data_IF_539796328229
#
_entry.id   IF_539796328229
#
_cell.length_a   1.000
_cell.length_b   1.000
_cell.length_c   1.000
_cell.angle_alpha   90.00
_cell.angle_beta   90.00
_cell.angle_gamma   90.00
#
_symmetry.space_group_name_H-M   'P 1'
#
loop_
_entity.id
_entity.type
_entity.pdbx_description
1 polymer ?
#
# COMPACT_ATOMS: atom_id res chain seq x y z
N UNK A 1 21.21 32.42 15.08
CA UNK A 1 19.58 31.43 14.41
C UNK A 1 19.85 31.84 12.87
N UNK A 2 19.94 30.40 12.44
CA UNK A 2 20.53 30.54 10.93
C UNK A 2 19.60 30.41 10.11
N UNK A 3 18.73 30.85 9.12
CA UNK A 3 17.77 29.83 8.66
C UNK A 3 18.27 29.67 7.33
N UNK A 4 18.70 27.95 6.83
CA UNK A 4 18.87 28.19 5.42
C UNK A 4 17.79 28.60 4.56
N UNK A 5 18.22 29.79 3.72
CA UNK A 5 17.71 29.78 2.36
C UNK A 5 18.16 29.25 1.28
N UNK A 6 17.49 27.96 1.69
CA UNK A 6 17.84 27.15 -0.17
C UNK A 6 16.53 26.87 -0.40
N UNK A 7 15.95 27.28 -1.73
CA UNK A 7 14.94 27.56 -2.55
C UNK A 7 15.45 26.19 -3.36
N UNK A 8 15.32 25.08 -2.86
CA UNK A 8 15.42 23.87 -3.63
C UNK A 8 13.85 23.63 -4.09
N UNK A 9 13.99 23.50 -5.58
CA UNK A 9 12.73 23.90 -6.05
C UNK A 9 12.31 22.42 -6.08
N UNK A 10 11.52 21.61 -5.34
CA UNK A 10 10.65 20.47 -4.98
C UNK A 10 10.57 19.83 -6.38
N UNK A 11 11.42 18.53 -6.65
CA UNK A 11 10.93 17.38 -7.75
C UNK A 11 9.96 17.03 -7.53
N UNK A 12 9.31 16.71 -9.07
CA UNK A 12 8.33 16.07 -9.17
C UNK A 12 8.74 14.83 -8.38
N UNK A 13 7.37 13.99 -7.81
CA UNK A 13 7.70 12.30 -7.35
C UNK A 13 6.90 11.82 -8.28
N UNK A 14 7.57 10.31 -7.78
CA UNK A 14 7.13 9.15 -8.75
C UNK A 14 6.05 8.65 -7.58
N UNK A 15 4.85 8.27 -7.49
CA UNK A 15 4.56 7.64 -6.73
C UNK A 15 4.02 6.44 -7.08
N UNK A 16 3.96 5.33 -6.11
CA UNK A 16 3.40 4.00 -5.41
C UNK A 16 2.02 4.15 -5.14
N UNK A 17 1.48 3.50 -5.27
CA UNK A 17 -0.26 3.58 -4.88
C UNK A 17 -0.87 1.69 -4.74
N UNK A 18 -1.10 1.76 -3.68
CA UNK A 18 -1.47 0.71 -3.14
C UNK A 18 -1.98 0.38 -1.30
N UNK A 19 -3.04 -0.49 -0.87
CA UNK A 19 -2.92 -0.80 0.35
C UNK A 19 -1.67 -1.33 1.00
N UNK A 20 -1.08 -1.95 0.18
CA UNK A 20 0.26 -2.73 0.62
C UNK A 20 0.19 -3.35 2.22
N UNK A 21 -1.04 -4.22 2.45
CA UNK A 21 -1.16 -5.27 3.09
C UNK A 21 -0.31 -6.50 3.18
N UNK A 22 0.77 -6.74 4.40
CA UNK A 22 2.01 -7.70 4.12
C UNK A 22 2.69 -7.05 3.16
N UNK A 23 2.63 -6.19 2.67
CA UNK A 23 4.35 -5.60 1.64
C UNK A 23 4.69 -6.97 0.84
N UNK A 24 3.57 -7.79 0.35
CA UNK A 24 3.76 -9.03 -0.63
C UNK A 24 4.98 -8.76 -1.79
N UNK A 25 5.26 -9.86 -2.40
CA UNK A 25 6.28 -9.74 -3.18
C UNK A 25 6.05 -8.86 -4.57
N UNK A 26 4.25 -9.18 -4.55
CA UNK A 26 3.48 -8.11 -5.90
C UNK A 26 3.77 -6.78 -5.48
N UNK A 27 3.53 -6.49 -3.98
CA UNK A 27 3.91 -5.32 -3.59
C UNK A 27 4.95 -4.52 -3.51
N UNK A 28 5.91 -5.25 -3.76
CA UNK A 28 7.48 -5.10 -3.61
C UNK A 28 7.70 -4.65 -5.19
N UNK A 29 7.08 -5.09 -6.30
CA UNK A 29 7.37 -5.29 -7.74
C UNK A 29 7.00 -3.71 -8.10
N UNK A 30 5.71 -3.43 -7.47
CA UNK A 30 5.34 -1.68 -7.25
C UNK A 30 6.46 -0.68 -6.77
N UNK A 31 7.10 -0.89 -6.05
CA UNK A 31 7.21 -0.04 -5.17
C UNK A 31 9.08 -0.40 -6.14
N UNK A 32 9.68 -0.98 -6.39
CA UNK A 32 11.26 -1.41 -7.14
C UNK A 32 10.61 -0.48 -8.35
N UNK A 33 9.07 -0.77 -9.00
CA UNK A 33 8.88 0.03 -10.42
C UNK A 33 9.26 1.40 -9.99
N UNK A 34 8.67 1.84 -8.69
CA UNK A 34 8.46 3.12 -8.69
C UNK A 34 9.95 4.00 -8.38
N UNK A 35 10.53 2.96 -7.86
CA UNK A 35 11.97 3.73 -7.67
C UNK A 35 13.09 3.34 -8.48
N UNK A 36 12.65 2.82 -9.60
CA UNK A 36 13.05 2.94 -10.89
C UNK A 36 12.62 3.75 -11.76
N UNK A 37 11.56 4.56 -11.90
CA UNK A 37 11.24 5.51 -12.76
C UNK A 37 11.58 6.68 -11.82
N UNK A 38 11.42 6.92 -10.66
CA UNK A 38 12.23 7.49 -9.89
C UNK A 38 13.93 8.29 -10.34
N UNK A 39 14.09 7.12 -10.30
CA UNK A 39 16.01 7.13 -10.89
C UNK A 39 16.29 7.84 -12.12
N UNK A 40 15.63 6.81 -12.74
CA UNK A 40 15.58 7.35 -14.43
C UNK A 40 15.07 8.68 -14.51
N UNK A 41 14.03 9.22 -14.18
CA UNK A 41 13.73 10.56 -14.68
C UNK A 41 13.61 11.23 -13.67
N UNK A 42 14.51 11.77 -12.77
CA UNK A 42 15.11 12.70 -11.48
C UNK A 42 13.84 12.79 -10.51
N UNK A 43 12.82 12.12 -10.60
CA UNK A 43 11.86 12.61 -9.42
C UNK A 43 12.15 12.09 -7.93
N UNK A 44 11.45 12.30 -6.85
CA UNK A 44 12.04 12.07 -5.56
C UNK A 44 10.87 10.86 -5.52
N UNK A 45 11.11 9.55 -4.80
CA UNK A 45 10.15 8.30 -4.85
C UNK A 45 8.87 8.27 -3.85
N UNK A 46 7.64 8.14 -3.96
CA UNK A 46 7.00 8.36 -2.70
C UNK A 46 6.02 7.16 -2.53
N UNK A 47 5.76 6.64 -1.60
CA UNK A 47 4.78 5.24 -1.70
C UNK A 47 4.02 6.14 -0.46
N UNK A 48 2.18 6.19 -1.45
CA UNK A 48 1.05 6.91 -0.98
C UNK A 48 0.48 5.49 -0.36
N UNK A 49 -0.13 5.59 0.08
CA UNK A 49 -1.23 4.66 1.46
C UNK A 49 -2.30 5.13 2.15
N UNK A 50 -3.13 4.24 3.04
CA UNK A 50 -3.71 4.72 4.23
C UNK A 50 -3.13 4.56 5.34
N UNK A 51 -3.61 5.38 6.36
CA UNK A 51 -3.19 5.24 7.75
C UNK A 51 -4.13 4.01 8.46
N UNK A 52 -5.23 3.82 7.93
CA UNK A 52 -6.12 2.91 8.64
C UNK A 52 -6.48 2.08 6.99
N UNK A 53 -6.82 0.81 7.36
CA UNK A 53 -6.93 -0.10 6.28
C UNK A 53 -8.63 -0.38 5.79
N UNK A 54 -8.43 0.38 4.52
CA UNK A 54 -9.91 0.29 3.91
C UNK A 54 -11.46 -0.04 4.51
N UNK A 55 -10.89 -1.41 4.65
CA UNK A 55 -12.30 -2.43 4.90
C UNK A 55 -12.81 -2.09 6.75
N UNK A 56 -11.84 -1.53 7.43
CA UNK A 56 -12.14 -0.96 8.47
C UNK A 56 -13.32 0.16 8.74
N UNK A 57 -13.36 0.65 7.48
CA UNK A 57 -14.50 1.73 7.02
C UNK A 57 -15.83 1.11 7.23
N UNK A 58 -16.23 0.13 6.28
CA UNK A 58 -17.56 -0.64 5.59
C UNK A 58 -17.48 -1.67 6.90
N UNK A 59 -17.06 -1.61 7.93
CA UNK A 59 -17.67 -1.89 9.07
C UNK A 59 -17.61 -3.99 8.91
N UNK A 60 -17.05 -4.60 7.96
CA UNK A 60 -16.51 -5.58 7.13
C UNK A 60 -15.55 -6.28 8.69
N UNK A 61 -15.61 -7.78 8.90
CA UNK A 61 -14.68 -7.64 10.13
C UNK A 61 -13.86 -8.59 9.09
N UNK A 62 -12.56 -7.94 9.44
CA UNK A 62 -11.21 -8.32 8.12
C UNK A 62 -10.23 -8.31 8.65
N UNK A 63 -9.31 -9.79 8.59
CA UNK A 63 -8.46 -10.13 9.20
C UNK A 63 -6.77 -9.72 8.42
N UNK A 64 -6.13 -8.71 9.08
CA UNK A 64 -5.24 -8.07 7.89
C UNK A 64 -3.54 -8.48 8.48
N UNK A 65 -2.88 -8.71 7.61
CA UNK A 65 -1.69 -9.19 7.77
C UNK A 65 -0.62 -8.99 8.28
N UNK A 66 -0.66 -7.74 8.43
CA UNK A 66 0.45 -6.45 9.65
C UNK A 66 -0.68 -5.74 9.81
N UNK A 67 -0.50 -5.24 10.77
CA UNK A 67 -1.08 -3.99 11.81
C UNK A 67 -0.93 -2.48 10.71
N UNK A 68 -1.24 -2.04 11.11
CA UNK A 68 -1.39 -0.13 9.98
C UNK A 68 0.24 0.13 10.74
N UNK A 69 0.48 0.25 11.81
CA UNK A 69 1.50 0.13 12.30
C UNK A 69 2.59 -0.27 12.04
N UNK A 70 2.90 -1.76 11.83
CA UNK A 70 3.88 -2.69 11.07
C UNK A 70 3.96 -2.44 9.83
N UNK A 71 2.90 -2.32 8.71
CA UNK A 71 2.90 -2.27 7.66
C UNK A 71 3.28 -1.01 7.09
N UNK A 72 3.16 0.48 7.71
CA UNK A 72 4.06 1.92 7.84
C UNK A 72 5.25 1.93 7.91
N UNK A 73 5.53 1.57 9.06
CA UNK A 73 6.98 0.83 9.51
C UNK A 73 7.74 0.17 8.08
N UNK A 74 7.08 -0.94 7.83
CA UNK A 74 7.51 -1.91 6.74
C UNK A 74 7.85 -1.32 5.15
N UNK A 75 6.88 -0.52 4.98
CA UNK A 75 7.09 0.35 3.51
C UNK A 75 7.73 2.19 4.06
N UNK A 76 8.03 2.57 5.36
CA UNK A 76 9.12 3.50 5.74
C UNK A 76 10.84 2.69 4.98
N UNK A 77 10.75 1.43 5.41
CA UNK A 77 12.31 0.93 4.67
C UNK A 77 12.67 1.33 3.55
N UNK A 78 11.82 1.06 2.57
CA UNK A 78 11.57 1.68 0.82
C UNK A 78 11.91 2.87 0.38
N UNK A 79 10.69 3.50 0.92
CA UNK A 79 10.68 4.80 0.76
C UNK A 79 10.32 5.98 1.32
N UNK A 80 9.97 6.93 1.21
CA UNK A 80 9.25 7.71 2.22
C UNK A 80 7.82 7.72 1.99
N UNK A 81 6.83 7.95 3.11
CA UNK A 81 5.59 7.43 3.45
C UNK A 81 4.54 8.01 3.31
N UNK A 82 3.39 8.59 2.03
CA UNK A 82 2.42 9.85 2.70
C UNK A 82 1.28 9.00 2.75
N UNK A 83 0.96 8.40 4.16
CA UNK A 83 -0.17 7.84 4.89
C UNK A 83 -1.58 8.41 5.39
N UNK A 84 -2.40 8.53 4.61
CA UNK A 84 -3.76 9.66 4.35
C UNK A 84 -4.66 8.62 4.96
N UNK A 85 -5.26 10.00 6.32
CA UNK A 85 -6.17 9.26 6.83
C UNK A 85 -7.78 8.90 5.66
N UNK A 86 -8.28 7.58 5.76
CA UNK A 86 -9.32 7.45 4.84
C UNK A 86 -10.80 6.92 6.01
N UNK A 87 -11.43 8.46 5.64
CA UNK A 87 -12.53 8.57 6.18
C UNK A 87 -13.64 8.30 4.99
N UNK A 88 -14.98 8.76 5.47
CA UNK A 88 -16.32 8.59 4.45
C UNK A 88 -15.95 9.71 3.51
N UNK A 89 -15.65 10.77 3.81
CA UNK A 89 -15.70 11.93 2.87
C UNK A 89 -14.67 11.77 1.98
N UNK A 90 -13.15 11.02 2.53
CA UNK A 90 -12.31 10.94 1.41
C UNK A 90 -12.78 9.55 0.74
N UNK A 91 -13.31 8.80 0.88
CA UNK A 91 -13.93 7.76 0.22
C UNK A 91 -15.30 7.92 -0.76
N UNK A 92 -15.97 9.29 -1.00
CA UNK A 92 -16.31 9.82 -1.58
C UNK A 92 -16.13 10.51 -2.54
N UNK A 93 -14.70 10.68 -2.31
CA UNK A 93 -14.15 11.55 -3.57
C UNK A 93 -13.86 10.65 -4.63
N UNK A 94 -14.12 11.80 -5.68
CA UNK A 94 -14.80 11.07 -7.68
C UNK A 94 -12.80 10.92 -7.91
N UNK A 95 -13.30 10.07 -8.86
CA UNK A 95 -11.97 9.64 -9.13
C UNK A 95 -10.80 11.01 -9.40
N UNK A 96 -11.07 11.76 -10.80
CA UNK A 96 -10.66 12.87 -11.16
C UNK A 96 -10.13 13.75 -9.69
N UNK A 97 -11.08 13.94 -8.76
CA UNK A 97 -10.83 14.96 -7.86
C UNK A 97 -9.43 14.59 -6.82
N UNK A 98 -9.56 12.65 -7.01
CA UNK A 98 -8.54 12.38 -6.12
C UNK A 98 -7.26 12.55 -7.13
N UNK A 99 -6.94 12.39 -8.55
CA UNK A 99 -5.93 12.22 -8.91
C UNK A 99 -5.19 13.81 -9.29
N UNK A 100 -6.01 15.31 -9.12
CA UNK A 100 -6.04 16.09 -8.80
C UNK A 100 -5.24 16.80 -7.85
N UNK A 101 -5.86 15.88 -6.60
CA UNK A 101 -5.32 16.46 -5.34
C UNK A 101 -3.95 15.80 -5.51
N UNK A 102 -3.61 14.60 -5.84
CA UNK A 102 -2.46 13.76 -5.82
C UNK A 102 -1.33 14.51 -6.81
N UNK A 103 -1.86 15.36 -8.02
CA UNK A 103 -0.80 15.70 -8.87
C UNK A 103 -0.56 17.50 -8.14
N UNK A 104 -1.46 18.27 -7.55
CA UNK A 104 -1.18 19.57 -6.63
C UNK A 104 -0.19 19.11 -5.52
N UNK A 105 -0.80 18.59 -4.84
CA UNK A 105 -0.20 18.09 -3.36
C UNK A 105 1.28 17.58 -3.34
N UNK A 106 1.63 16.55 -4.53
CA UNK A 106 2.69 15.74 -4.24
C UNK A 106 3.31 15.94 -5.44
N UNK A 107 2.82 16.96 -6.83
CA UNK A 107 3.63 17.56 -8.11
C UNK A 107 3.77 15.98 -8.09
N UNK A 108 2.59 14.90 -8.70
CA UNK A 108 3.28 13.72 -9.23
C UNK A 108 3.70 13.89 -10.87
N UNK A 109 4.67 13.36 -10.82
CA UNK A 109 5.35 13.22 -12.31
C UNK A 109 4.84 11.79 -13.06
N UNK A 110 5.12 10.52 -12.12
CA UNK A 110 4.93 9.10 -12.20
C UNK A 110 3.61 8.77 -11.49
N UNK A 111 2.81 7.99 -11.61
CA UNK A 111 2.23 7.21 -11.12
C UNK A 111 2.60 5.25 -11.22
N UNK A 112 2.57 5.17 -10.42
CA UNK A 112 3.15 3.35 -10.14
C UNK A 112 2.03 2.43 -9.46
N UNK A 113 1.09 1.48 -9.78
CA UNK A 113 0.52 0.58 -9.87
C UNK A 113 0.29 -0.18 -9.90
N UNK A 114 -0.54 -1.62 -9.22
CA UNK A 114 -0.86 -2.87 -9.91
C UNK A 114 -2.12 -2.81 -11.15
N UNK A 115 -2.03 -3.74 -11.85
CA UNK A 115 -2.95 -4.02 -12.72
C UNK A 115 -4.53 -3.87 -12.49
N UNK A 116 -4.74 -4.35 -10.87
CA UNK A 116 -5.82 -4.09 -10.44
C UNK A 116 -6.34 -2.90 -9.61
N UNK A 117 -5.42 -1.57 -9.66
CA UNK A 117 -5.39 -0.82 -8.72
C UNK A 117 -6.86 -0.20 -9.59
N UNK A 118 -7.79 0.45 -8.26
CA UNK A 118 -9.33 1.42 -7.98
C UNK A 118 -8.98 2.10 -7.01
N UNK A 119 -9.68 3.26 -7.50
CA UNK A 119 -9.45 4.42 -6.81
C UNK A 119 -10.96 5.36 -6.78
N UNK A 120 -10.88 6.00 -6.03
CA UNK A 120 -11.79 7.36 -6.19
C UNK A 120 -13.13 6.77 -5.57
N UNK A 121 -14.19 7.53 -5.38
CA UNK A 121 -15.56 7.38 -5.19
C UNK A 121 -15.86 5.22 -5.52
N UNK A 122 -15.99 4.68 -4.43
CA UNK A 122 -16.80 2.80 -4.74
C UNK A 122 -15.63 2.41 -5.98
N UNK A 123 -15.11 3.35 -5.49
CA UNK A 123 -13.71 2.11 -6.73
C UNK A 123 -13.60 2.21 -8.26
N UNK A 124 -14.52 3.70 -8.72
CA UNK A 124 -14.67 4.14 -10.32
C UNK A 124 -13.35 4.58 -10.90
N UNK A 125 -12.85 5.04 -10.64
CA UNK A 125 -11.25 5.34 -11.19
C UNK A 125 -10.72 3.79 -11.04
N UNK A 126 -9.91 3.32 -12.63
CA UNK A 126 -8.95 2.49 -12.90
C UNK A 126 -7.62 2.91 -13.06
N UNK A 127 -6.74 1.84 -13.94
CA UNK A 127 -5.77 2.04 -15.03
C UNK A 127 -6.05 3.06 -15.98
N UNK A 128 -7.01 2.69 -16.52
CA UNK A 128 -7.16 3.11 -18.06
C UNK A 128 -7.51 4.90 -17.84
N UNK A 129 -8.55 5.21 -16.44
CA UNK A 129 -9.04 6.72 -15.67
C UNK A 129 -7.58 7.13 -15.43
N UNK A 130 -6.47 6.25 -14.85
CA UNK A 130 -5.58 7.14 -14.47
C UNK A 130 -4.63 7.25 -15.30
N UNK A 131 -4.47 6.39 -16.56
CA UNK A 131 -3.67 6.95 -17.88
C UNK A 131 -4.18 8.58 -18.89
N UNK A 132 -5.77 8.10 -18.55
CA UNK A 132 -6.48 9.48 -19.21
C UNK A 132 -6.05 10.50 -18.79
N UNK A 133 -6.34 10.62 -17.31
CA UNK A 133 -5.92 11.57 -16.40
C UNK A 133 -4.29 12.29 -16.30
N UNK A 134 -3.19 11.60 -16.69
CA UNK A 134 -1.62 11.57 -16.54
C UNK A 134 -1.71 12.16 -17.73
N UNK A 135 -2.62 12.14 -18.80
CA UNK A 135 -2.31 12.97 -20.24
C UNK A 135 -2.54 14.28 -19.64
N UNK A 136 -3.96 14.65 -19.24
CA UNK A 136 -4.76 15.40 -18.71
C UNK A 136 -3.77 16.49 -17.60
N UNK A 137 -2.66 16.00 -16.70
CA UNK A 137 -2.20 16.80 -15.56
C UNK A 137 -0.86 16.53 -15.69
N UNK A 138 -0.39 16.13 -16.96
CA UNK A 138 1.03 15.65 -17.26
C UNK A 138 2.19 14.67 -16.10
N UNK A 139 1.72 13.56 -15.93
CA UNK A 139 2.58 12.42 -15.32
C UNK A 139 2.25 11.72 -16.44
N UNK A 140 3.06 10.55 -16.16
CA UNK A 140 3.24 9.17 -16.88
C UNK A 140 2.41 7.88 -15.63
N UNK A 141 2.27 7.27 -16.67
CA UNK A 141 1.30 6.10 -15.78
C UNK A 141 2.04 4.39 -15.75
N UNK A 142 2.55 3.67 -14.93
CA UNK A 142 3.32 2.67 -14.86
C UNK A 142 2.26 1.26 -14.09
N UNK A 143 1.59 0.82 -14.98
CA UNK A 143 1.22 -0.39 -14.83
C UNK A 143 1.97 -1.78 -14.48
N UNK A 144 1.85 -2.47 -13.51
CA UNK A 144 2.73 -3.92 -12.73
C UNK A 144 1.38 -4.44 -13.16
N UNK A 145 1.98 -5.64 -14.07
CA UNK A 145 1.42 -7.18 -13.86
C UNK A 145 1.51 -7.78 -12.63
N UNK A 146 0.43 -8.86 -12.56
CA UNK A 146 0.38 -9.78 -11.38
C UNK A 146 1.69 -10.24 -11.61
N UNK A 147 2.30 -10.62 -9.99
CA UNK A 147 3.02 -10.97 -10.03
C UNK A 147 2.44 -13.04 -9.72
N UNK A 148 2.64 -13.58 -10.32
CA UNK A 148 2.39 -14.86 -10.20
C UNK A 148 3.06 -16.17 -9.32
N UNK A 149 2.50 -17.10 -8.57
CA UNK A 149 3.04 -18.13 -8.08
C UNK A 149 2.10 -19.23 -7.78
N UNK A 150 2.88 -20.26 -8.19
CA UNK A 150 2.29 -21.63 -9.07
C UNK A 150 0.95 -21.41 -9.68
N UNK A 151 0.92 -20.87 -10.35
CA UNK A 151 -0.36 -20.39 -11.60
C UNK A 151 -1.23 -19.81 -11.23
N UNK A 152 -1.31 -18.43 -9.96
CA UNK A 152 -2.39 -17.52 -9.62
C UNK A 152 -1.45 -16.17 -9.53
N UNK A 153 -2.24 -15.61 -9.11
CA UNK A 153 -1.54 -14.17 -8.83
C UNK A 153 -1.32 -14.07 -7.51
N UNK A 154 -0.33 -13.67 -6.79
CA UNK A 154 0.05 -12.79 -5.32
C UNK A 154 -0.80 -12.13 -5.14
N UNK A 155 -1.33 -12.12 -3.97
CA UNK A 155 -2.55 -11.20 -3.44
C UNK A 155 -2.30 -11.29 -2.02
N UNK A 156 -2.71 -10.29 -0.99
CA UNK A 156 -3.27 -10.08 0.39
C UNK A 156 -4.43 -11.10 0.86
N UNK A 157 -5.40 -11.16 -0.46
CA UNK A 157 -5.98 -12.24 0.18
C UNK A 157 -5.59 -14.06 0.09
N UNK A 158 -5.11 -14.09 -0.68
CA UNK A 158 -4.26 -15.77 -0.93
C UNK A 158 -3.72 -15.95 -0.33
N UNK A 159 -2.57 -14.73 0.64
CA UNK A 159 -2.30 -14.93 1.37
C UNK A 159 -2.73 -15.32 3.02
N UNK A 160 -3.84 -14.78 2.93
CA UNK A 160 -4.81 -14.99 4.05
C UNK A 160 -5.42 -16.53 4.29
N UNK A 161 -5.54 -16.62 2.82
CA UNK A 161 -5.77 -18.10 2.83
C UNK A 161 -4.94 -18.95 3.07
N UNK A 162 -3.88 -18.96 3.02
CA UNK A 162 -2.71 -20.05 3.58
C UNK A 162 -2.48 -19.67 5.26
N UNK A 163 -2.50 -18.51 5.46
CA UNK A 163 -1.97 -19.03 6.91
C UNK A 163 -3.31 -18.99 7.50
N UNK A 164 -4.67 -18.96 7.68
CA UNK A 164 -5.78 -19.40 7.60
C UNK A 164 -5.96 -21.17 7.78
N UNK A 165 -5.43 -21.78 6.62
CA UNK A 165 -4.93 -23.38 6.59
C UNK A 165 -3.89 -23.79 6.89
N UNK A 166 -3.03 -23.02 8.06
CA UNK A 166 -2.16 -23.30 8.22
C UNK A 166 -0.50 -23.29 7.45
N UNK A 167 -1.08 -22.92 6.03
CA UNK A 167 0.09 -23.02 5.12
C UNK A 167 1.17 -21.85 5.11
N UNK A 168 1.96 -21.84 6.39
CA UNK A 168 2.91 -20.75 6.37
C UNK A 168 3.81 -20.62 5.56
N UNK A 169 4.21 -21.90 4.78
CA UNK A 169 5.39 -22.27 3.85
C UNK A 169 4.64 -21.22 2.87
N UNK A 170 3.95 -21.49 2.21
CA UNK A 170 2.97 -20.80 1.05
C UNK A 170 2.55 -19.49 1.30
N UNK A 171 2.43 -19.04 2.62
CA UNK A 171 2.45 -17.82 2.82
C UNK A 171 3.83 -16.76 2.86
N UNK A 172 4.58 -17.15 3.36
CA UNK A 172 6.17 -16.78 3.13
C UNK A 172 6.61 -16.77 1.84
N UNK A 173 6.81 -18.07 1.07
CA UNK A 173 7.08 -17.46 -0.08
C UNK A 173 5.77 -16.57 -1.21
N UNK A 174 5.00 -16.47 -1.20
CA UNK A 174 4.22 -14.89 -1.46
C UNK A 174 4.71 -13.74 -1.17
N UNK A 175 4.63 -13.75 0.35
CA UNK A 175 4.91 -12.53 1.45
C UNK A 175 6.55 -11.95 0.97
N UNK A 176 7.53 -13.36 0.63
CA UNK A 176 9.31 -12.95 0.50
C UNK A 176 9.78 -12.45 1.56
N UNK A 177 9.03 -12.53 2.93
CA UNK A 177 9.61 -12.57 3.84
C UNK A 177 8.90 -13.51 5.31
N UNK A 178 9.58 -13.93 6.00
CA UNK A 178 8.84 -14.63 7.11
C UNK A 178 7.62 -14.41 7.58
N UNK A 179 6.57 -14.86 8.01
CA UNK A 179 5.11 -14.08 8.73
C UNK A 179 5.54 -13.84 10.03
N UNK A 180 6.04 -12.80 10.48
CA UNK A 180 5.42 -12.14 11.73
C UNK A 180 4.34 -11.97 12.48
N UNK A 181 4.26 -12.37 13.88
CA UNK A 181 2.92 -12.44 14.22
C UNK A 181 3.08 -11.17 15.69
N UNK A 182 2.80 -10.19 15.67
CA UNK A 182 2.66 -9.89 16.72
C UNK A 182 1.82 -9.91 18.05
N UNK A 183 2.28 -9.96 18.72
CA UNK A 183 1.45 -10.71 20.22
C UNK A 183 1.56 -9.89 21.54
N UNK A 184 0.36 -9.90 22.14
CA UNK A 184 0.47 -9.38 23.96
C UNK A 184 0.20 -10.64 24.51
N UNK A 185 1.04 -10.80 25.45
CA UNK A 185 1.22 -11.98 26.57
C UNK A 185 -0.68 -11.05 27.66
N UNK A 186 -1.48 -12.06 27.53
CA UNK A 186 -2.55 -11.96 28.76
C UNK A 186 -2.86 -13.37 29.78
N UNK A 187 -3.14 -12.81 30.76
CA UNK A 187 -3.43 -13.85 31.60
C UNK A 187 -4.79 -14.41 31.87
N UNK A 188 -4.87 -16.02 31.46
CA UNK A 188 -6.06 -16.00 31.38
C UNK A 188 -6.24 -17.48 32.22
N UNK A 189 -7.00 -17.70 32.95
CA UNK A 189 -6.91 -18.75 34.55
C UNK A 189 -5.90 -19.34 34.86
N UNK A 190 -5.00 -18.19 35.47
CA UNK A 190 -3.86 -18.34 35.50
C UNK A 190 -2.41 -18.49 34.54
N UNK A 191 -3.05 -18.22 33.52
CA UNK A 191 -1.64 -19.09 32.41
C UNK A 191 -1.40 -17.84 31.77
N UNK A 192 -0.02 -17.70 30.94
CA UNK A 192 0.33 -17.15 29.83
C UNK A 192 -0.71 -17.22 28.42
N UNK A 193 -1.17 -16.28 28.23
CA UNK A 193 -1.55 -16.69 26.95
C UNK A 193 -0.94 -15.43 25.93
N UNK A 194 -0.27 -16.43 24.69
CA UNK A 194 -0.06 -15.36 23.43
C UNK A 194 -1.19 -14.68 22.74
N UNK A 195 -2.16 -13.56 22.59
CA UNK A 195 -2.90 -13.18 21.89
C UNK A 195 -2.23 -12.42 20.72
N UNK A 196 -2.59 -12.95 19.22
CA UNK A 196 -2.00 -12.05 18.24
C UNK A 196 -2.50 -10.76 18.09
N UNK A 197 -1.96 -9.78 17.33
CA UNK A 197 -2.28 -8.61 17.39
C UNK A 197 -2.38 -7.98 15.86
N UNK A 198 -1.96 -8.72 15.19
CA UNK A 198 -2.04 -8.71 13.80
C UNK A 198 -2.92 -9.60 13.09
N UNK A 199 -2.96 -10.30 12.98
CA UNK A 199 -3.95 -11.67 12.87
C UNK A 199 -4.89 -12.04 13.98
N UNK A 200 -6.09 -11.23 13.74
CA UNK A 200 -7.71 -10.87 14.50
C UNK A 200 -8.27 -12.60 15.04
N UNK A 201 -7.92 -13.58 14.30
CA UNK A 201 -8.68 -14.19 13.67
C UNK A 201 -7.90 -16.11 13.71
N UNK A 202 -6.62 -16.40 14.85
CA UNK A 202 -6.54 -17.70 15.35
C UNK A 202 -8.05 -18.37 16.40
N UNK A 203 -8.30 -18.53 16.00
CA UNK A 203 -9.34 -19.21 17.10
C UNK A 203 -8.65 -20.51 17.70
#
# INVERSE_FOLDING_TARGET
MHIPRSGRRMNKTAIAFGTFDGVHRGHQEIINAMLSAAEGRGLDPLIYTFSNHPVGLFGKSFSMIMTDGERIAALKGFAPVAAERLDRQFAATEPEDFVRHMAEKYRMGAAVAGFNYTFGSRGAGNMDTLRRLGGKYGFEVYEIPALMYGGEPVSSTRIRACIERGDIAGANAMLGHELELSCKETSQNGHAVLKAVSYTHLR
#
